data_IF_900943256602
#
_entry.id   IF_900943256602
#
_cell.length_a   1.000
_cell.length_b   1.000
_cell.length_c   1.000
_cell.angle_alpha   90.00
_cell.angle_beta   90.00
_cell.angle_gamma   90.00
#
_symmetry.space_group_name_H-M   'P 1'
#
loop_
_entity.id
_entity.type
_entity.pdbx_description
1 polymer ?
#
# COMPACT_ATOMS: atom_id res chain seq x y z
N UNK A 1 16.86 -3.26 -22.79
CA UNK A 1 16.64 -1.63 -23.58
C UNK A 1 14.71 -2.25 -23.27
N UNK A 2 14.04 -3.56 -23.57
CA UNK A 2 12.49 -3.19 -23.64
C UNK A 2 12.16 -2.86 -22.03
N UNK A 3 12.93 -3.22 -20.97
CA UNK A 3 12.84 -3.63 -19.02
C UNK A 3 12.73 -1.79 -19.42
N UNK A 4 13.05 -0.93 -19.68
CA UNK A 4 13.80 0.20 -19.44
C UNK A 4 12.37 1.33 -19.72
N UNK A 5 11.36 0.69 -20.81
CA UNK A 5 10.39 1.28 -21.85
C UNK A 5 9.22 1.14 -20.75
N UNK A 6 8.87 0.20 -19.95
CA UNK A 6 8.24 0.04 -19.22
C UNK A 6 7.86 0.90 -17.89
N UNK A 7 9.27 1.48 -17.29
CA UNK A 7 9.66 2.62 -16.60
C UNK A 7 8.39 4.11 -16.94
N UNK A 8 7.99 4.43 -15.94
CA UNK A 8 7.44 6.10 -16.20
C UNK A 8 7.47 6.60 -16.46
N UNK A 9 8.90 6.85 -16.09
CA UNK A 9 9.26 8.27 -16.81
C UNK A 9 9.60 7.98 -18.60
N UNK A 10 10.61 7.12 -19.18
CA UNK A 10 10.55 7.00 -20.30
C UNK A 10 9.00 6.85 -21.25
N UNK A 11 8.12 6.23 -20.65
CA UNK A 11 6.84 6.05 -21.16
C UNK A 11 6.39 7.22 -21.41
N UNK A 12 6.42 8.18 -20.18
CA UNK A 12 5.63 9.62 -20.32
C UNK A 12 6.28 10.28 -21.57
N UNK A 13 7.45 10.18 -21.72
CA UNK A 13 8.25 11.32 -22.40
C UNK A 13 8.37 11.00 -23.61
N UNK A 14 8.44 9.22 -24.15
CA UNK A 14 7.88 9.14 -25.31
C UNK A 14 6.66 9.35 -26.03
N UNK A 15 5.41 9.18 -24.59
CA UNK A 15 4.37 9.82 -25.45
C UNK A 15 3.94 11.27 -25.34
N UNK A 16 4.82 12.16 -25.04
CA UNK A 16 5.04 13.36 -24.87
C UNK A 16 5.27 14.08 -26.19
N UNK A 17 6.60 13.08 -26.40
CA UNK A 17 7.25 13.45 -28.15
C UNK A 17 6.36 13.18 -28.95
N UNK A 18 5.55 12.11 -28.66
CA UNK A 18 4.93 11.67 -30.04
C UNK A 18 3.71 12.17 -30.39
N UNK A 19 3.37 13.10 -28.80
CA UNK A 19 1.90 14.14 -29.12
C UNK A 19 2.51 15.28 -29.09
N UNK A 20 3.65 15.26 -29.29
CA UNK A 20 4.13 16.87 -29.70
C UNK A 20 4.40 16.64 -31.51
N UNK A 21 4.97 15.95 -31.39
CA UNK A 21 5.48 15.55 -33.65
C UNK A 21 3.83 15.54 -34.20
N UNK A 22 2.72 15.04 -33.47
CA UNK A 22 1.24 15.23 -34.12
C UNK A 22 0.58 16.12 -34.09
N UNK A 23 0.51 17.26 -33.02
CA UNK A 23 0.02 18.24 -32.72
C UNK A 23 0.53 19.71 -32.75
N UNK A 24 1.31 19.50 -32.35
CA UNK A 24 3.21 20.71 -32.39
C UNK A 24 2.18 21.60 -31.37
N UNK A 25 1.37 20.88 -30.32
CA UNK A 25 0.62 21.98 -29.17
C UNK A 25 1.05 21.29 -28.10
N UNK A 26 1.51 22.62 -26.97
CA UNK A 26 2.09 22.58 -25.77
C UNK A 26 1.21 21.71 -24.99
N UNK A 27 0.26 22.63 -24.97
CA UNK A 27 -1.22 21.74 -24.33
C UNK A 27 -1.45 20.14 -24.07
N UNK A 28 -1.83 20.04 -25.21
CA UNK A 28 -2.34 18.62 -25.61
C UNK A 28 -0.78 17.54 -25.57
N UNK A 29 0.28 17.97 -25.58
CA UNK A 29 1.88 17.63 -24.64
C UNK A 29 1.77 17.28 -22.94
N UNK A 30 1.02 18.38 -22.64
CA UNK A 30 1.22 18.44 -20.97
C UNK A 30 0.09 17.81 -20.54
N UNK A 31 -1.42 17.42 -21.23
CA UNK A 31 -2.20 16.98 -20.88
C UNK A 31 -2.31 15.42 -21.46
N UNK A 32 -1.29 14.98 -22.26
CA UNK A 32 -0.61 13.32 -22.26
C UNK A 32 -0.21 12.95 -21.30
N UNK A 33 0.92 13.87 -20.85
CA UNK A 33 1.94 13.25 -19.38
C UNK A 33 0.74 13.29 -18.45
N UNK A 34 0.23 13.95 -18.48
CA UNK A 34 -1.01 14.32 -17.01
C UNK A 34 -1.43 13.32 -16.71
N UNK A 35 -1.93 12.66 -17.91
CA UNK A 35 -3.05 11.61 -18.14
C UNK A 35 -2.06 10.23 -18.15
N UNK A 36 -0.71 10.14 -18.89
CA UNK A 36 -0.06 8.97 -18.20
C UNK A 36 0.16 8.32 -17.00
N UNK A 37 0.48 10.10 -16.22
CA UNK A 37 1.33 9.72 -14.52
C UNK A 37 -0.38 9.48 -13.64
N UNK A 38 -1.41 9.80 -14.12
CA UNK A 38 -2.88 9.88 -13.75
C UNK A 38 -3.10 8.57 -13.84
N UNK A 39 -3.17 7.66 -14.76
CA UNK A 39 -3.18 6.38 -15.39
C UNK A 39 -2.40 5.35 -14.19
N UNK A 40 -0.96 5.61 -13.94
CA UNK A 40 -0.09 5.06 -13.40
C UNK A 40 -0.26 5.36 -12.13
N UNK A 41 -0.96 5.97 -11.34
CA UNK A 41 -1.29 6.61 -10.20
C UNK A 41 -2.36 5.62 -9.66
N UNK A 42 -3.19 5.70 -10.62
CA UNK A 42 -4.63 4.55 -10.14
C UNK A 42 -3.86 3.04 -10.47
N UNK A 43 -3.16 2.74 -11.24
CA UNK A 43 -2.92 1.50 -10.52
C UNK A 43 -1.90 1.32 -9.96
N UNK A 44 -1.12 1.98 -9.96
CA UNK A 44 -0.10 1.76 -8.23
C UNK A 44 -1.35 1.80 -6.61
N UNK A 45 -2.09 2.46 -6.82
CA UNK A 45 -3.20 2.51 -5.62
C UNK A 45 -4.11 1.10 -5.73
N UNK A 46 -4.52 0.57 -6.77
CA UNK A 46 -5.18 -1.11 -6.92
C UNK A 46 -4.05 -1.96 -7.08
N UNK A 47 -3.25 -1.87 -6.90
CA UNK A 47 -1.88 -2.64 -7.00
C UNK A 47 -2.01 -2.80 -5.20
N UNK A 48 -1.63 -1.73 -4.98
CA UNK A 48 -1.67 -1.48 -2.98
C UNK A 48 -2.24 -2.28 -2.41
N UNK A 49 -4.05 -1.75 -2.82
CA UNK A 49 -5.31 -2.11 -2.56
C UNK A 49 -5.20 -3.58 -1.95
N UNK A 50 -4.56 -4.63 -2.07
CA UNK A 50 -4.53 -5.94 -1.82
C UNK A 50 -3.76 -5.83 -0.78
N UNK A 51 -2.49 -5.43 -0.49
CA UNK A 51 -2.18 -5.36 0.52
C UNK A 51 -2.27 -4.59 1.51
N UNK A 52 -3.08 -3.48 1.26
CA UNK A 52 -4.03 -3.01 2.28
C UNK A 52 -5.00 -3.58 3.06
N UNK A 53 -5.60 -4.14 1.93
CA UNK A 53 -6.28 -5.13 2.37
C UNK A 53 -5.93 -6.38 3.34
N UNK A 54 -5.39 -6.68 3.25
CA UNK A 54 -3.82 -7.52 4.27
C UNK A 54 -3.92 -7.24 5.46
N UNK A 55 -3.13 -6.13 5.29
CA UNK A 55 -2.80 -5.53 6.62
C UNK A 55 -4.47 -5.11 7.69
N UNK A 56 -5.17 -4.95 6.94
CA UNK A 56 -6.37 -4.12 7.78
C UNK A 56 -6.91 -5.77 8.49
N UNK A 57 -6.74 -6.47 7.97
CA UNK A 57 -7.26 -7.95 8.33
C UNK A 57 -5.93 -8.35 9.75
N UNK A 58 -5.08 -7.90 9.81
CA UNK A 58 -4.11 -8.97 10.83
C UNK A 58 -4.84 -8.30 12.13
N UNK A 59 -5.45 -7.10 12.80
CA UNK A 59 -5.91 -7.03 14.03
C UNK A 59 -7.25 -7.84 14.15
N UNK A 60 -8.20 -8.15 13.05
CA UNK A 60 -9.00 -8.97 12.92
C UNK A 60 -9.03 -10.55 13.51
N UNK A 61 -7.69 -10.98 12.65
CA UNK A 61 -7.17 -12.58 12.80
C UNK A 61 -6.67 -12.49 14.10
N UNK A 62 -5.93 -11.01 14.94
CA UNK A 62 -5.41 -11.49 16.49
C UNK A 62 -6.32 -11.89 17.24
N UNK A 63 -7.82 -10.86 17.04
CA UNK A 63 -9.29 -10.66 17.95
C UNK A 63 -9.70 -12.25 17.69
N UNK A 64 -9.87 -12.71 16.34
CA UNK A 64 -10.16 -14.23 16.76
C UNK A 64 -9.27 -14.99 17.14
N UNK A 65 -8.34 -15.11 17.34
CA UNK A 65 -7.06 -15.75 18.48
C UNK A 65 -7.84 -15.65 19.94
N UNK A 66 -7.97 -14.13 20.54
CA UNK A 66 -7.93 -14.15 21.32
C UNK A 66 -10.00 -14.46 22.11
N UNK A 67 -10.66 -14.22 20.52
CA UNK A 67 -12.02 -15.06 21.12
C UNK A 67 -11.96 -16.67 21.31
N UNK A 68 -11.32 -17.15 20.22
CA UNK A 68 -10.96 -18.72 20.26
C UNK A 68 -10.51 -19.22 21.85
N UNK A 69 -9.15 -18.27 22.45
CA UNK A 69 -8.30 -18.62 23.40
C UNK A 69 -9.37 -18.26 24.62
N UNK A 70 -10.53 -17.27 24.39
CA UNK A 70 -11.33 -16.96 25.81
C UNK A 70 -12.57 -18.16 25.72
N UNK A 71 -12.70 -18.46 24.54
CA UNK A 71 -13.53 -19.65 24.30
C UNK A 71 -13.22 -20.89 25.16
N UNK A 72 -12.38 -21.91 24.75
CA UNK A 72 -11.11 -22.40 25.27
C UNK A 72 -11.04 -22.04 26.67
N UNK A 73 -10.67 -21.47 27.86
CA UNK A 73 -11.16 -20.95 28.98
C UNK A 73 -11.93 -20.82 29.85
N UNK A 74 -13.30 -20.18 29.11
CA UNK A 74 -14.40 -20.49 29.72
C UNK A 74 -14.90 -22.59 29.50
N UNK A 75 -14.83 -23.10 28.83
CA UNK A 75 -14.83 -24.50 28.72
C UNK A 75 -14.16 -25.71 29.69
N UNK A 76 -13.17 -24.51 30.81
CA UNK A 76 -12.54 -24.97 31.62
C UNK A 76 -13.16 -24.35 32.81
N UNK A 77 -13.86 -23.51 32.91
CA UNK A 77 -14.34 -22.69 33.61
C UNK A 77 -15.15 -23.43 35.48
N UNK A 78 -15.46 -24.31 35.02
CA UNK A 78 -15.72 -25.18 35.78
C UNK A 78 -14.75 -25.64 37.06
N UNK A 79 -13.72 -26.84 36.28
CA UNK A 79 -12.35 -27.03 37.07
C UNK A 79 -11.87 -25.35 37.80
N UNK A 80 -11.42 -24.13 37.39
CA UNK A 80 -11.35 -23.28 37.83
C UNK A 80 -12.32 -22.69 39.45
N UNK A 81 -13.86 -23.13 39.48
CA UNK A 81 -14.27 -23.35 40.21
C UNK A 81 -13.79 -23.89 41.82
N UNK A 82 -13.44 -25.06 41.34
CA UNK A 82 -12.85 -26.59 42.07
C UNK A 82 -11.57 -25.88 42.28
N UNK A 83 -11.13 -24.93 42.25
CA UNK A 83 -9.33 -24.27 42.76
C UNK A 83 -8.10 -24.61 41.45
N UNK A 84 -8.71 -25.23 40.39
CA UNK A 84 -7.37 -25.47 39.30
C UNK A 84 -8.03 -24.34 37.97
N UNK A 85 -6.89 -23.46 38.18
CA UNK A 85 -7.06 -22.53 37.23
C UNK A 85 -6.13 -22.72 36.79
N UNK A 86 -5.12 -23.64 36.80
CA UNK A 86 -4.08 -23.36 35.49
C UNK A 86 -4.36 -23.47 34.23
N UNK A 87 -5.06 -24.17 33.96
CA UNK A 87 -5.89 -24.36 32.38
C UNK A 87 -6.96 -23.28 32.02
N UNK A 88 -7.24 -22.21 33.27
CA UNK A 88 -7.93 -21.15 32.41
C UNK A 88 -6.90 -20.04 31.99
N UNK A 89 -5.78 -19.78 33.34
CA UNK A 89 -4.63 -18.77 33.05
C UNK A 89 -3.55 -19.01 31.73
N UNK A 90 -3.77 -20.62 31.65
CA UNK A 90 -3.00 -20.15 30.49
C UNK A 90 -3.28 -20.43 28.98
N UNK A 91 -5.02 -20.59 28.81
CA UNK A 91 -5.76 -20.57 28.13
C UNK A 91 -6.02 -18.95 27.65
N UNK A 92 -6.11 -18.07 28.73
CA UNK A 92 -6.25 -16.60 28.44
C UNK A 92 -4.59 -16.23 28.33
N UNK A 93 -3.69 -16.71 29.05
CA UNK A 93 -2.38 -16.04 28.47
C UNK A 93 -1.77 -15.93 27.61
N UNK A 94 -2.30 -17.45 26.30
CA UNK A 94 -2.41 -17.50 25.06
C UNK A 94 -3.08 -16.70 24.16
N UNK A 95 -4.51 -16.16 24.31
CA UNK A 95 -5.61 -15.66 23.98
C UNK A 95 -5.22 -14.19 24.18
N UNK A 96 -4.56 -13.56 24.71
CA UNK A 96 -3.89 -12.07 25.21
C UNK A 96 -2.92 -11.98 24.12
N UNK A 97 -1.82 -12.99 24.35
CA UNK A 97 -0.52 -12.84 23.36
C UNK A 97 -0.95 -13.01 21.91
N UNK A 98 -1.57 -13.97 21.42
CA UNK A 98 -2.11 -13.87 20.44
C UNK A 98 -2.20 -12.33 19.66
N UNK A 99 -3.17 -11.56 20.49
CA UNK A 99 -3.54 -10.31 20.01
C UNK A 99 -2.68 -9.46 20.21
N UNK A 100 -1.92 -9.22 21.23
CA UNK A 100 -0.83 -7.93 21.42
C UNK A 100 -0.01 -8.46 20.29
N UNK A 101 0.70 -10.02 19.71
CA UNK A 101 1.70 -10.28 18.60
C UNK A 101 0.83 -9.57 17.28
N UNK A 102 -0.45 -9.60 17.51
CA UNK A 102 -0.83 -9.42 15.76
C UNK A 102 -0.97 -7.85 16.00
N UNK A 103 -0.85 -7.24 17.09
CA UNK A 103 -1.52 -5.65 16.52
C UNK A 103 -0.26 -4.98 16.68
N UNK A 104 1.30 -5.85 17.12
CA UNK A 104 2.51 -4.89 17.21
C UNK A 104 3.40 -5.28 15.52
N UNK A 105 2.39 -6.34 15.19
CA UNK A 105 3.34 -7.21 13.94
C UNK A 105 2.39 -5.81 12.77
N UNK A 106 0.94 -5.68 13.10
CA UNK A 106 -0.11 -4.56 12.57
C UNK A 106 0.87 -3.01 12.63
N UNK A 107 1.01 -2.92 13.38
CA UNK A 107 1.65 -1.42 13.33
C UNK A 107 3.09 -1.38 12.92
N UNK A 108 3.82 -2.15 12.72
CA UNK A 108 5.20 -2.20 11.72
C UNK A 108 4.69 -2.61 10.35
N UNK A 109 3.92 -3.12 9.84
CA UNK A 109 3.32 -3.42 8.48
C UNK A 109 2.67 -2.17 8.15
N UNK A 110 1.74 -1.90 8.54
CA UNK A 110 0.93 -0.45 8.40
C UNK A 110 1.91 0.96 8.24
N UNK A 111 2.99 0.69 9.06
CA UNK A 111 3.93 1.59 8.54
C UNK A 111 4.83 2.01 7.55
N UNK A 112 5.64 0.41 7.39
CA UNK A 112 5.61 0.14 6.09
C UNK A 112 4.86 0.17 4.79
N UNK A 113 3.63 0.08 4.71
CA UNK A 113 2.98 0.10 3.77
C UNK A 113 2.65 1.76 3.79
N UNK A 114 2.33 2.44 4.68
CA UNK A 114 2.16 3.89 4.69
C UNK A 114 3.47 4.43 3.57
N UNK A 115 5.11 3.76 4.20
CA UNK A 115 6.20 4.63 3.60
C UNK A 115 6.28 3.98 2.40
N UNK A 116 5.68 2.86 1.66
CA UNK A 116 5.74 2.59 0.24
C UNK A 116 4.94 3.29 -0.72
N UNK A 117 3.39 3.68 0.00
CA UNK A 117 2.68 4.11 -0.60
C UNK A 117 3.22 5.86 -1.18
N UNK A 118 3.47 6.67 0.11
CA UNK A 118 4.56 7.52 0.10
C UNK A 118 5.61 7.85 -0.91
N UNK A 119 6.16 6.71 -1.21
CA UNK A 119 7.69 6.79 -2.16
C UNK A 119 6.70 6.49 -3.92
N UNK A 120 5.88 5.64 -3.61
CA UNK A 120 5.17 5.52 -4.81
C UNK A 120 4.42 6.92 -5.31
N UNK A 121 4.05 7.30 -5.00
CA UNK A 121 3.08 8.86 -4.73
C UNK A 121 4.01 10.21 -5.20
N UNK A 122 5.33 9.82 -4.75
CA UNK A 122 6.50 10.86 -4.98
C UNK A 122 7.08 10.05 -6.20
N UNK A 123 7.13 9.33 -6.35
CA UNK A 123 7.71 8.86 -7.85
C UNK A 123 6.65 9.29 -9.11
N UNK A 124 5.29 9.34 -8.89
CA UNK A 124 4.38 9.53 -10.19
C UNK A 124 4.72 11.30 -10.47
N UNK A 125 4.81 11.88 -8.74
CA UNK A 125 4.70 13.15 -8.65
C UNK A 125 6.06 13.98 -9.44
N UNK A 126 7.32 13.25 -9.19
CA UNK A 126 8.89 13.57 -9.74
C UNK A 126 8.83 13.27 -10.98
N UNK A 127 8.01 12.54 -11.69
CA UNK A 127 7.82 12.36 -12.95
C UNK A 127 7.26 13.48 -13.94
N UNK A 128 6.07 13.73 -12.94
CA UNK A 128 5.31 14.70 -14.11
C UNK A 128 6.01 16.25 -13.91
N UNK A 129 6.37 16.56 -12.35
CA UNK A 129 7.61 17.72 -12.39
C UNK A 129 8.60 17.54 -13.80
N UNK A 130 8.93 16.73 -13.73
CA UNK A 130 10.19 16.47 -14.40
C UNK A 130 9.57 16.80 -15.94
N UNK A 131 8.94 16.19 -16.53
CA UNK A 131 8.35 16.20 -17.78
C UNK A 131 7.76 17.60 -18.07
N UNK A 132 6.93 18.49 -17.25
CA UNK A 132 6.47 19.78 -17.07
C UNK A 132 8.07 20.75 -17.28
N UNK A 133 8.92 20.36 -16.52
CA UNK A 133 9.84 21.76 -16.22
C UNK A 133 10.88 21.88 -17.31
N UNK A 134 11.43 19.76 -18.03
CA UNK A 134 12.67 19.85 -18.66
C UNK A 134 11.73 19.78 -20.22
N UNK A 135 11.37 18.81 -20.12
CA UNK A 135 10.84 18.43 -21.67
C UNK A 135 9.61 19.81 -21.82
N UNK A 136 8.28 20.19 -21.30
CA UNK A 136 7.63 20.89 -21.75
C UNK A 136 8.33 22.20 -22.40
N UNK A 137 8.80 23.15 -20.99
CA UNK A 137 9.45 23.92 -21.15
C UNK A 137 10.65 24.49 -22.51
N UNK A 138 11.46 23.15 -22.76
CA UNK A 138 12.37 23.04 -23.93
C UNK A 138 11.33 23.70 -25.25
N UNK A 139 10.38 22.63 -24.96
CA UNK A 139 9.02 22.90 -26.12
C UNK A 139 8.72 24.14 -26.35
N UNK A 140 8.49 24.98 -25.42
CA UNK A 140 8.28 26.61 -25.59
C UNK A 140 9.06 27.38 -25.98
N UNK A 141 10.46 27.62 -26.50
CA UNK A 141 11.70 27.75 -26.48
C UNK A 141 12.26 27.82 -27.75
N UNK A 142 10.69 27.67 -28.94
CA UNK A 142 10.99 28.13 -30.34
C UNK A 142 9.52 28.43 -30.87
#
# INVERSE_FOLDING_TARGET
AEETQDQLLPRAMMAALHRFSSTRNVQDVAEAVHSICESESDRLDSELSLVRYIAWAIPSIGFIGTVRGIGDALGQAYRAVEGDIAGVTASLGVAFNSTFVALVISIVIMFLVHQLQLIQERVVLDTQTYCDQKLIRHMQVR
#
